data_IF_031785206579
#
_entry.id   IF_031785206579
#
_cell.length_a   1.000
_cell.length_b   1.000
_cell.length_c   1.000
_cell.angle_alpha   90.00
_cell.angle_beta   90.00
_cell.angle_gamma   90.00
#
_symmetry.space_group_name_H-M   'P 1'
#
loop_
_entity.id
_entity.type
_entity.pdbx_description
1 polymer ?
#
# COMPACT_ATOMS: atom_id res chain seq x y z
N UNK A 1 -11.91 42.11 -53.49
CA UNK A 1 -12.61 43.23 -53.10
C UNK A 1 -13.82 42.38 -52.12
N UNK A 2 -13.26 42.50 -51.07
CA UNK A 2 -14.10 42.17 -49.64
C UNK A 2 -14.27 40.74 -49.51
N UNK A 3 -13.90 40.01 -48.30
CA UNK A 3 -13.61 39.83 -47.47
C UNK A 3 -15.32 39.97 -46.73
N UNK A 4 -15.61 38.78 -46.10
CA UNK A 4 -16.12 38.52 -44.86
C UNK A 4 -15.81 36.92 -45.01
N UNK A 5 -15.30 36.94 -43.84
CA UNK A 5 -14.86 35.67 -42.64
C UNK A 5 -16.24 36.03 -42.07
N UNK A 6 -16.68 35.20 -41.70
CA UNK A 6 -17.95 34.48 -41.00
C UNK A 6 -17.31 33.83 -39.72
N UNK A 7 -17.08 34.12 -38.61
CA UNK A 7 -16.52 33.40 -37.72
C UNK A 7 -17.63 32.69 -36.89
N UNK A 8 -17.01 31.17 -36.91
CA UNK A 8 -17.94 30.55 -36.37
C UNK A 8 -17.77 30.16 -34.52
N UNK A 9 -18.77 31.27 -33.78
CA UNK A 9 -18.30 31.04 -32.06
C UNK A 9 -19.20 29.48 -31.91
N UNK A 10 -18.03 29.14 -31.56
CA UNK A 10 -18.29 27.36 -31.29
C UNK A 10 -18.51 27.81 -29.52
N UNK A 11 -20.12 27.79 -29.27
CA UNK A 11 -20.75 27.98 -28.00
C UNK A 11 -20.79 26.54 -27.21
N UNK A 12 -19.35 26.15 -26.25
CA UNK A 12 -19.51 25.63 -25.57
C UNK A 12 -20.15 25.54 -24.29
N UNK A 13 -21.05 24.51 -23.92
CA UNK A 13 -22.17 24.88 -22.70
C UNK A 13 -21.65 25.09 -21.83
N UNK A 14 -21.83 26.07 -20.96
CA UNK A 14 -21.08 26.69 -20.22
C UNK A 14 -21.99 25.29 -18.97
N UNK A 15 -20.37 24.95 -18.26
CA UNK A 15 -20.84 24.15 -17.01
C UNK A 15 -21.06 25.12 -15.64
N UNK A 16 -21.84 25.09 -15.26
CA UNK A 16 -22.34 25.61 -14.01
C UNK A 16 -21.00 25.70 -13.03
N UNK A 17 -20.45 26.64 -12.57
CA UNK A 17 -19.46 26.78 -11.86
C UNK A 17 -19.57 25.39 -10.44
N UNK A 18 -20.88 25.61 -10.20
CA UNK A 18 -21.13 24.43 -9.03
C UNK A 18 -20.66 23.61 -9.00
N UNK A 19 -21.30 22.78 -9.85
CA UNK A 19 -20.64 21.59 -10.60
C UNK A 19 -19.20 21.16 -10.79
N UNK A 20 -18.64 21.87 -11.81
CA UNK A 20 -16.98 21.59 -10.88
C UNK A 20 -16.18 21.83 -9.75
N UNK A 21 -16.70 22.39 -8.96
CA UNK A 21 -16.77 22.93 -7.51
C UNK A 21 -16.59 21.09 -7.03
N UNK A 22 -17.67 20.36 -7.07
CA UNK A 22 -18.36 19.70 -6.60
C UNK A 22 -17.52 18.16 -7.19
N UNK A 23 -17.30 18.37 -8.21
CA UNK A 23 -16.17 17.25 -9.31
C UNK A 23 -14.62 16.93 -8.31
N UNK A 24 -14.06 18.71 -8.04
CA UNK A 24 -13.18 18.45 -7.88
C UNK A 24 -13.02 18.30 -6.12
N UNK A 25 -13.54 17.83 -5.35
CA UNK A 25 -13.83 17.94 -4.10
C UNK A 25 -13.75 16.44 -3.85
N UNK A 26 -13.73 15.28 -4.97
CA UNK A 26 -13.90 13.86 -4.84
C UNK A 26 -12.22 13.11 -5.33
N UNK A 27 -11.59 14.21 -5.45
CA UNK A 27 -10.40 13.28 -5.55
C UNK A 27 -9.51 13.71 -4.62
N UNK A 28 -9.01 12.77 -3.54
CA UNK A 28 -8.11 12.78 -2.72
C UNK A 28 -8.39 13.07 -1.00
N UNK A 29 -9.67 12.42 -0.68
CA UNK A 29 -9.84 11.77 0.51
C UNK A 29 -8.26 11.11 0.97
N UNK A 30 -7.26 11.87 1.48
CA UNK A 30 -6.47 11.16 2.39
C UNK A 30 -6.66 9.63 3.16
N UNK A 31 -6.92 8.64 2.37
CA UNK A 31 -6.81 7.15 3.13
C UNK A 31 -6.45 7.18 4.27
N UNK A 32 -6.25 7.74 5.86
CA UNK A 32 -5.71 7.54 6.71
C UNK A 32 -5.30 6.17 6.83
N UNK A 33 -4.08 6.33 6.20
CA UNK A 33 -2.81 5.28 6.52
C UNK A 33 -3.16 5.13 8.56
N UNK A 34 -3.44 4.45 8.86
CA UNK A 34 -3.20 3.67 10.30
C UNK A 34 -1.46 3.80 10.69
N UNK A 35 -1.02 4.84 10.79
CA UNK A 35 0.29 4.79 10.92
C UNK A 35 0.26 3.75 11.89
N UNK A 36 0.64 2.26 11.86
CA UNK A 36 1.29 1.10 13.01
C UNK A 36 2.32 1.90 13.79
N UNK A 37 2.97 1.28 14.70
CA UNK A 37 3.79 2.14 15.29
C UNK A 37 5.43 1.76 14.84
N UNK A 38 6.00 3.51 14.81
CA UNK A 38 7.16 3.72 14.05
C UNK A 38 7.88 2.27 14.22
N UNK A 39 8.36 2.26 12.56
CA UNK A 39 9.07 1.08 12.75
C UNK A 39 10.68 1.32 13.28
N UNK A 40 10.79 2.14 13.54
CA UNK A 40 12.07 3.24 14.47
C UNK A 40 11.86 2.83 15.54
N UNK A 41 10.95 2.73 16.32
CA UNK A 41 10.81 2.36 17.93
C UNK A 41 10.46 0.74 17.85
N UNK A 42 9.80 0.42 16.90
CA UNK A 42 10.23 -1.38 17.24
C UNK A 42 11.69 -1.81 17.04
N UNK A 43 12.27 -1.07 16.24
CA UNK A 43 13.32 -1.56 15.96
C UNK A 43 14.57 -1.57 17.46
N UNK A 44 14.31 -0.72 17.97
CA UNK A 44 15.00 0.08 19.54
C UNK A 44 14.76 -1.03 20.54
N UNK A 45 13.69 -1.68 20.57
CA UNK A 45 13.17 -2.41 21.81
C UNK A 45 13.29 -4.14 21.20
N UNK A 46 13.61 -4.32 19.95
CA UNK A 46 13.66 -5.75 19.43
C UNK A 46 14.89 -6.46 19.38
N UNK A 47 14.56 -7.40 19.76
CA UNK A 47 15.24 -9.13 20.89
C UNK A 47 15.19 -10.37 19.35
N UNK A 48 16.21 -9.85 19.11
CA UNK A 48 15.97 -11.13 17.74
C UNK A 48 16.05 -12.80 18.42
N UNK A 49 15.08 -13.14 17.90
CA UNK A 49 15.04 -14.94 18.22
C UNK A 49 15.32 -15.61 17.26
N UNK A 50 15.37 -15.23 16.27
CA UNK A 50 16.00 -16.24 14.84
C UNK A 50 17.51 -15.84 14.87
N UNK A 51 18.35 -17.08 14.01
CA UNK A 51 19.80 -16.97 13.50
C UNK A 51 20.10 -15.75 12.99
N UNK A 52 18.82 -15.69 11.88
CA UNK A 52 19.36 -14.31 11.31
C UNK A 52 18.58 -12.94 11.87
N UNK A 53 17.88 -12.46 12.83
CA UNK A 53 17.90 -11.60 13.10
C UNK A 53 19.00 -11.52 14.11
N UNK A 54 19.50 -12.47 14.79
CA UNK A 54 20.85 -12.26 15.76
C UNK A 54 21.87 -11.69 15.36
N UNK A 55 22.30 -12.32 13.42
CA UNK A 55 23.54 -12.02 12.88
C UNK A 55 23.21 -10.23 11.99
N UNK A 56 21.89 -10.04 11.86
CA UNK A 56 21.22 -8.53 11.29
C UNK A 56 21.82 -7.73 12.57
N UNK A 57 21.14 -7.91 14.13
CA UNK A 57 21.32 -7.07 15.09
C UNK A 57 22.82 -7.02 15.45
N UNK A 58 23.93 -8.34 15.33
CA UNK A 58 24.96 -7.66 15.70
C UNK A 58 25.76 -7.37 14.21
N UNK A 59 25.35 -6.62 13.35
CA UNK A 59 25.75 -6.09 12.06
C UNK A 59 26.46 -6.90 11.56
N UNK A 60 26.06 -8.26 11.59
CA UNK A 60 27.51 -9.07 10.39
C UNK A 60 26.51 -9.18 8.84
N UNK A 61 25.14 -8.59 9.06
CA UNK A 61 24.56 -8.45 7.63
C UNK A 61 24.17 -7.57 7.68
N UNK A 62 24.59 -6.03 6.68
CA UNK A 62 24.41 -5.25 6.14
C UNK A 62 23.30 -4.89 5.03
N UNK A 63 23.20 -5.53 4.28
CA UNK A 63 22.21 -5.41 2.91
C UNK A 63 21.54 -6.76 2.65
N UNK A 64 19.97 -6.89 2.34
CA UNK A 64 19.01 -7.54 2.10
C UNK A 64 19.50 -8.52 1.22
N UNK A 65 20.40 -8.25 0.07
CA UNK A 65 20.79 -10.08 -0.80
C UNK A 65 21.92 -10.39 -0.13
N UNK A 66 22.72 -9.65 1.17
CA UNK A 66 23.65 -10.96 1.75
C UNK A 66 22.31 -11.89 2.36
N UNK A 67 21.48 -11.08 3.24
CA UNK A 67 20.08 -12.17 4.35
C UNK A 67 20.17 -13.03 3.52
N UNK A 68 19.32 -12.84 2.32
CA UNK A 68 18.62 -13.89 1.05
C UNK A 68 19.92 -14.97 0.32
N UNK A 69 21.41 -14.54 0.96
CA UNK A 69 22.25 -15.06 0.12
C UNK A 69 22.76 -16.51 1.02
N UNK A 70 22.39 -15.82 2.70
CA UNK A 70 22.16 -16.94 3.72
C UNK A 70 21.46 -18.43 3.33
N UNK A 71 20.01 -18.11 2.86
CA UNK A 71 19.21 -19.11 2.62
C UNK A 71 18.55 -19.25 3.98
N UNK A 72 18.31 -18.79 4.71
CA UNK A 72 17.49 -18.62 6.26
C UNK A 72 16.67 -18.15 5.50
N UNK A 73 15.66 -18.58 6.08
CA UNK A 73 13.78 -17.80 6.54
C UNK A 73 13.84 -16.88 6.95
N UNK A 74 13.41 -16.13 6.54
CA UNK A 74 12.72 -14.67 7.44
C UNK A 74 11.52 -14.33 7.84
N UNK A 75 11.81 -14.43 9.25
CA UNK A 75 10.15 -14.87 9.95
C UNK A 75 9.82 -13.62 11.08
N UNK A 76 11.22 -12.97 11.09
CA UNK A 76 10.76 -11.65 12.15
C UNK A 76 10.45 -10.09 10.91
N UNK A 77 9.67 -9.86 11.08
CA UNK A 77 9.08 -8.51 10.58
C UNK A 77 10.47 -7.09 10.74
N UNK A 78 10.96 -7.17 11.87
CA UNK A 78 12.05 -6.52 11.94
C UNK A 78 13.27 -6.26 11.79
N UNK A 79 13.88 -7.29 10.87
CA UNK A 79 14.87 -7.58 9.97
C UNK A 79 14.23 -6.68 8.80
N UNK A 80 13.53 -6.89 8.14
CA UNK A 80 13.05 -5.82 6.95
C UNK A 80 12.94 -4.61 7.01
N UNK A 81 12.42 -4.16 8.07
CA UNK A 81 12.76 -2.64 8.33
C UNK A 81 14.09 -2.55 8.90
N UNK A 82 14.58 -3.15 9.28
CA UNK A 82 16.64 -2.65 9.40
C UNK A 82 17.22 -2.35 8.44
N UNK A 83 16.61 -3.79 7.24
CA UNK A 83 17.73 -4.02 6.34
C UNK A 83 17.36 -3.15 5.15
N UNK A 84 15.85 -2.70 5.19
CA UNK A 84 14.84 -1.72 3.90
C UNK A 84 14.47 -0.41 4.34
N UNK A 85 15.07 0.40 4.55
CA UNK A 85 14.24 2.26 4.89
C UNK A 85 13.92 2.06 4.32
N UNK A 86 12.60 2.68 4.08
CA UNK A 86 11.48 3.66 3.15
C UNK A 86 10.64 2.57 2.91
N UNK A 87 9.77 1.84 3.32
CA UNK A 87 8.93 0.65 2.92
C UNK A 87 7.58 1.50 2.84
N UNK A 88 7.16 1.55 1.89
CA UNK A 88 5.72 2.04 1.30
C UNK A 88 4.72 0.71 1.21
N UNK A 89 3.43 0.96 1.77
CA UNK A 89 2.27 -0.06 1.76
C UNK A 89 0.97 0.30 0.87
N UNK A 90 0.63 -0.61 -0.03
CA UNK A 90 -0.38 -0.07 -0.89
C UNK A 90 -1.41 -1.08 -0.43
N UNK A 91 -2.66 -1.14 -0.90
CA UNK A 91 -3.68 -2.08 -1.16
C UNK A 91 -4.53 -1.89 -2.21
N UNK A 92 -4.07 -2.93 -3.16
CA UNK A 92 -4.16 -3.43 -4.70
C UNK A 92 -5.54 -3.57 -4.74
N UNK A 93 -6.29 -4.25 -3.95
CA UNK A 93 -7.66 -4.71 -4.17
C UNK A 93 -8.44 -5.44 -2.72
N UNK A 94 -9.57 -4.57 -2.78
CA UNK A 94 -10.14 -5.42 -1.41
C UNK A 94 -11.66 -6.07 -1.83
N UNK A 95 -11.96 -7.11 -2.14
CA UNK A 95 -12.97 -8.62 -2.46
C UNK A 95 -13.56 -8.81 -1.36
N UNK A 96 -15.03 -8.56 -1.58
CA UNK A 96 -16.00 -8.92 -0.63
C UNK A 96 -16.48 -10.51 -0.98
N UNK A 97 -16.07 -11.58 -0.42
CA UNK A 97 -16.39 -12.91 -0.12
C UNK A 97 -17.97 -13.59 0.33
N UNK A 98 -18.66 -13.93 0.02
CA UNK A 98 -20.18 -14.24 0.38
C UNK A 98 -19.86 -15.83 -0.15
N UNK A 99 -20.13 -16.95 1.59
CA UNK A 99 -20.45 -18.23 1.34
C UNK A 99 -21.84 -18.43 2.12
N UNK A 100 -22.45 -19.33 1.59
CA UNK A 100 -24.02 -19.30 2.37
C UNK A 100 -23.67 -20.97 3.83
N UNK A 101 -24.09 -20.73 4.46
CA UNK A 101 -24.13 -21.75 5.33
C UNK A 101 -25.56 -21.95 5.62
N UNK A 102 -25.50 -23.16 6.66
CA UNK A 102 -26.79 -23.15 7.19
C UNK A 102 -27.87 -22.15 7.98
N UNK A 103 -26.52 -21.18 8.51
CA UNK A 103 -26.88 -20.65 9.51
C UNK A 103 -27.07 -19.14 8.98
N UNK A 104 -27.47 -18.94 7.67
CA UNK A 104 -27.32 -18.22 6.75
C UNK A 104 -26.17 -17.33 5.82
N UNK A 105 -25.91 -16.26 5.56
CA UNK A 105 -24.71 -15.69 4.53
C UNK A 105 -23.48 -15.68 5.61
N UNK A 106 -21.97 -16.12 5.67
CA UNK A 106 -20.83 -16.11 6.12
C UNK A 106 -19.83 -14.48 4.84
N UNK A 107 -19.66 -13.74 5.46
CA UNK A 107 -19.13 -12.57 4.53
C UNK A 107 -17.49 -12.42 5.00
N UNK A 108 -17.01 -12.56 3.95
CA UNK A 108 -15.16 -12.40 4.53
C UNK A 108 -14.59 -11.44 3.32
N UNK A 109 -13.45 -10.68 3.95
CA UNK A 109 -12.92 -10.04 2.74
C UNK A 109 -11.51 -10.51 2.81
N UNK A 110 -11.45 -10.30 1.02
CA UNK A 110 -9.80 -10.85 0.44
C UNK A 110 -9.21 -9.84 0.34
N UNK A 111 -8.05 -9.28 1.34
CA UNK A 111 -7.64 -8.13 0.81
C UNK A 111 -5.97 -8.62 0.28
N UNK A 112 -5.71 -8.01 -1.13
CA UNK A 112 -4.58 -7.88 -1.74
C UNK A 112 -3.64 -6.54 -1.23
N UNK A 113 -2.55 -6.95 -0.61
CA UNK A 113 -1.89 -5.78 -0.19
C UNK A 113 -0.20 -6.18 -1.11
N UNK A 114 0.59 -5.01 -1.12
CA UNK A 114 1.81 -4.71 -1.89
C UNK A 114 2.33 -3.99 -0.89
N UNK A 115 3.85 -4.11 -0.62
CA UNK A 115 4.99 -3.78 0.18
C UNK A 115 5.70 -3.41 -0.74
N UNK A 116 6.80 -2.25 -0.60
CA UNK A 116 8.38 -2.01 -1.47
C UNK A 116 8.97 -0.92 -1.07
N UNK A 117 9.95 -1.01 -1.57
CA UNK A 117 10.85 0.57 -1.50
C UNK A 117 10.90 1.17 -2.95
N UNK A 118 10.09 1.34 -3.48
CA UNK A 118 10.52 1.44 -5.28
C UNK A 118 11.64 1.66 -5.85
N UNK A 119 12.63 0.67 -5.35
CA UNK A 119 13.82 0.48 -5.54
C UNK A 119 14.29 -0.45 -5.54
N UNK A 120 13.38 -1.66 -6.21
CA UNK A 120 12.98 -2.96 -6.85
C UNK A 120 12.82 -3.93 -5.94
N UNK A 121 12.84 -3.67 -4.90
CA UNK A 121 12.09 -4.72 -3.77
C UNK A 121 10.75 -4.80 -3.38
N UNK A 122 9.83 -5.81 -3.55
CA UNK A 122 8.57 -5.80 -3.91
C UNK A 122 7.99 -7.10 -3.26
N UNK A 123 7.12 -7.02 -2.23
CA UNK A 123 6.50 -7.78 -1.49
C UNK A 123 4.97 -7.96 -1.62
N UNK A 124 4.30 -8.92 -1.94
CA UNK A 124 2.65 -9.08 -2.18
C UNK A 124 2.66 -10.03 -1.31
N UNK A 125 1.26 -10.03 -0.37
CA UNK A 125 0.28 -10.55 0.71
C UNK A 125 -1.08 -10.42 0.16
N UNK A 126 -1.79 -11.90 0.22
CA UNK A 126 -3.38 -11.64 0.32
C UNK A 126 -3.74 -12.57 1.58
N UNK A 127 -4.16 -11.78 2.11
CA UNK A 127 -5.10 -11.87 3.53
C UNK A 127 -6.50 -12.06 3.97
N UNK A 128 -7.36 -13.02 4.46
CA UNK A 128 -8.46 -13.11 4.38
C UNK A 128 -8.95 -12.91 5.96
N UNK A 129 -10.14 -11.80 6.48
CA UNK A 129 -10.42 -11.30 7.60
C UNK A 129 -12.01 -11.51 7.58
N UNK A 130 -12.67 -11.18 8.94
CA UNK A 130 -13.85 -10.92 9.25
C UNK A 130 -14.25 -9.60 8.47
N UNK A 131 -13.62 -8.49 8.84
CA UNK A 131 -13.54 -7.03 8.92
C UNK A 131 -12.47 -6.47 7.33
N UNK A 132 -12.72 -5.50 7.15
CA UNK A 132 -11.71 -5.16 5.89
C UNK A 132 -10.53 -4.54 6.44
N UNK A 133 -10.41 -3.67 7.94
CA UNK A 133 -10.03 -2.85 8.34
C UNK A 133 -9.24 -3.30 9.58
#
# INVERSE_FOLDING_TARGET
MSDEESEIVETAPAIAPGLALALAEEEDAPVRRRRGPDPLAALRTWQPRTRLGRMVANGEILTYEQALATGLPIREVEIVDALLPGLEDDVLAVNMIQRMTDSGRRVRFNVLCVVGNSDGYVGLAICKGKEAV
#
